data_IF_408269678898
#
_entry.id   IF_408269678898
#
_cell.length_a   1.000
_cell.length_b   1.000
_cell.length_c   1.000
_cell.angle_alpha   90.00
_cell.angle_beta   90.00
_cell.angle_gamma   90.00
#
_symmetry.space_group_name_H-M   'P 1'
#
loop_
_entity.id
_entity.type
_entity.pdbx_description
1 polymer ?
#
# COMPACT_ATOMS: atom_id res chain seq x y z
N UNK A 1 12.38 14.65 29.25
CA UNK A 1 12.50 13.58 28.27
C UNK A 1 12.21 12.91 27.31
N UNK A 2 12.69 13.21 26.45
CA UNK A 2 13.15 12.24 25.10
C UNK A 2 12.65 11.14 25.02
N UNK A 3 11.56 10.83 24.34
CA UNK A 3 10.63 9.70 23.84
C UNK A 3 11.46 8.83 23.91
N UNK A 4 11.77 7.50 24.32
CA UNK A 4 12.12 6.23 24.04
C UNK A 4 11.74 5.36 22.67
N UNK A 5 12.43 6.38 21.70
CA UNK A 5 12.61 5.62 20.74
C UNK A 5 13.82 4.68 20.65
N UNK A 6 13.12 3.42 19.99
CA UNK A 6 14.47 2.24 19.06
C UNK A 6 15.31 2.53 18.39
N UNK A 7 16.08 2.32 18.80
CA UNK A 7 17.60 2.33 17.96
C UNK A 7 16.94 2.09 16.04
N UNK A 8 17.45 2.43 15.31
CA UNK A 8 17.22 2.92 14.03
C UNK A 8 17.45 1.38 13.41
N UNK A 9 18.40 0.18 13.71
CA UNK A 9 19.14 -0.51 12.68
C UNK A 9 18.13 -2.00 13.52
N UNK A 10 17.74 -1.65 14.80
CA UNK A 10 16.87 -2.59 15.09
C UNK A 10 15.23 -3.08 14.44
N UNK A 11 15.49 -2.55 13.92
CA UNK A 11 13.94 -2.57 12.47
C UNK A 11 13.87 -1.81 11.71
N UNK A 12 15.03 -1.11 10.76
CA UNK A 12 14.80 -1.42 9.23
C UNK A 12 15.91 -2.11 8.68
N UNK A 13 15.21 -3.36 7.82
CA UNK A 13 15.69 -4.44 7.15
C UNK A 13 16.85 -3.44 6.15
N UNK A 14 18.30 -3.68 6.62
CA UNK A 14 19.49 -3.11 6.01
C UNK A 14 19.58 -3.71 4.29
N UNK A 15 18.74 -4.54 4.09
CA UNK A 15 18.69 -5.23 2.97
C UNK A 15 17.56 -5.84 1.81
N UNK A 16 17.44 -6.08 1.09
CA UNK A 16 16.15 -6.86 0.50
C UNK A 16 16.71 -8.08 -0.37
N UNK A 17 16.16 -9.07 0.25
CA UNK A 17 16.73 -10.44 -0.46
C UNK A 17 15.54 -11.36 -1.65
N UNK A 18 16.10 -11.52 -2.86
CA UNK A 18 14.65 -11.22 -3.47
C UNK A 18 15.23 -12.69 -4.54
N UNK A 19 14.88 -14.21 -4.11
CA UNK A 19 15.04 -15.54 -4.84
C UNK A 19 14.07 -15.48 -6.23
N UNK A 20 15.19 -15.16 -7.40
CA UNK A 20 14.67 -15.79 -8.77
C UNK A 20 15.75 -16.50 -9.66
N UNK A 21 14.88 -17.55 -10.54
CA UNK A 21 15.04 -18.23 -11.26
C UNK A 21 15.88 -17.90 -12.30
N UNK A 22 16.88 -18.23 -12.79
CA UNK A 22 17.89 -17.62 -13.95
C UNK A 22 17.58 -18.57 -14.74
N UNK A 23 18.10 -17.53 -15.99
CA UNK A 23 18.26 -18.06 -17.31
C UNK A 23 18.87 -20.06 -17.68
N UNK A 24 19.85 -19.70 -16.78
CA UNK A 24 20.36 -21.22 -16.27
C UNK A 24 19.29 -22.21 -16.21
N UNK A 25 18.54 -21.59 -15.09
CA UNK A 25 17.23 -22.49 -14.54
C UNK A 25 17.35 -22.66 -13.22
N UNK A 26 18.55 -22.37 -12.55
CA UNK A 26 18.84 -22.10 -11.22
C UNK A 26 17.88 -20.91 -10.57
N UNK A 27 17.92 -20.90 -9.23
CA UNK A 27 17.35 -20.47 -8.40
C UNK A 27 18.15 -19.33 -7.93
N UNK A 28 18.68 -18.26 -7.43
CA UNK A 28 19.31 -17.34 -7.28
C UNK A 28 18.67 -16.76 -6.21
N UNK A 29 19.34 -15.92 -5.10
CA UNK A 29 19.00 -15.03 -4.18
C UNK A 29 19.85 -13.82 -4.82
N UNK A 30 19.10 -12.45 -5.25
CA UNK A 30 19.56 -11.37 -5.31
C UNK A 30 19.55 -10.65 -4.32
N UNK A 31 20.66 -9.97 -3.48
CA UNK A 31 21.24 -9.13 -2.39
C UNK A 31 21.26 -7.93 -2.77
N UNK A 32 19.96 -7.00 -2.58
CA UNK A 32 19.75 -6.01 -2.75
C UNK A 32 19.95 -4.78 -1.39
N UNK A 33 21.06 -4.27 -1.25
CA UNK A 33 21.50 -3.36 0.02
C UNK A 33 20.45 -2.31 -0.08
N UNK A 34 20.35 -1.28 1.02
CA UNK A 34 19.71 -0.29 1.55
C UNK A 34 20.40 0.89 0.88
N UNK A 35 19.48 1.64 -0.21
CA UNK A 35 20.21 2.81 -0.96
C UNK A 35 21.04 3.48 -0.18
N UNK A 36 21.57 4.65 -0.76
CA UNK A 36 22.21 5.34 -0.06
C UNK A 36 20.66 6.62 0.23
N UNK A 37 21.24 7.78 1.37
CA UNK A 37 20.10 8.83 1.54
C UNK A 37 19.72 9.60 0.15
N UNK A 38 20.68 9.62 -0.33
CA UNK A 38 20.58 10.32 -1.62
C UNK A 38 19.69 9.76 -2.77
N UNK A 39 20.28 8.35 -3.26
CA UNK A 39 19.76 7.73 -4.37
C UNK A 39 18.25 6.85 -3.70
N UNK A 40 18.00 6.87 -1.90
CA UNK A 40 16.76 6.92 -1.92
C UNK A 40 15.48 8.23 -2.04
N UNK A 41 16.41 9.47 -1.72
CA UNK A 41 15.61 10.27 -2.44
C UNK A 41 15.42 10.82 -4.20
N UNK A 42 16.27 10.52 -4.56
CA UNK A 42 16.30 10.36 -5.77
C UNK A 42 15.35 9.02 -6.42
N UNK A 43 14.84 7.84 -6.37
CA UNK A 43 13.77 6.82 -5.66
C UNK A 43 12.41 7.56 -5.68
N UNK A 44 12.77 8.33 -4.61
CA UNK A 44 11.50 8.87 -3.68
C UNK A 44 10.76 10.16 -5.01
N UNK A 45 11.36 11.16 -5.47
CA UNK A 45 11.42 11.89 -6.12
C UNK A 45 11.07 11.89 -7.53
N UNK A 46 11.47 10.96 -8.20
CA UNK A 46 10.99 10.05 -9.17
C UNK A 46 9.37 9.16 -9.38
N UNK A 47 9.32 8.19 -8.47
CA UNK A 47 8.07 8.13 -7.84
C UNK A 47 6.68 8.65 -7.73
N UNK A 48 7.33 9.77 -7.23
CA UNK A 48 6.26 10.85 -7.00
C UNK A 48 5.53 11.81 -8.05
N UNK A 49 6.69 11.95 -8.90
CA UNK A 49 6.62 12.55 -10.05
C UNK A 49 5.54 11.39 -10.88
N UNK A 50 6.04 10.57 -11.35
CA UNK A 50 5.32 9.51 -12.00
C UNK A 50 4.14 9.91 -11.59
N UNK A 51 3.09 9.35 -9.99
CA UNK A 51 1.95 9.28 -9.54
C UNK A 51 1.39 10.29 -9.39
N UNK A 52 2.22 11.46 -9.52
CA UNK A 52 0.91 12.88 -10.17
C UNK A 52 1.00 13.28 -11.59
N UNK A 53 2.01 12.57 -12.36
CA UNK A 53 1.48 12.95 -13.87
C UNK A 53 -0.11 11.27 -14.62
N UNK A 54 0.18 10.42 -13.36
CA UNK A 54 -1.14 9.51 -13.41
C UNK A 54 -2.20 9.86 -13.27
N UNK A 55 -1.88 10.31 -11.80
CA UNK A 55 -3.44 11.34 -11.00
C UNK A 55 -4.29 12.53 -12.10
N UNK A 56 -2.80 13.36 -12.93
CA UNK A 56 -3.48 14.20 -13.56
C UNK A 56 -4.05 13.89 -14.74
N UNK A 57 -4.33 12.60 -15.65
CA UNK A 57 -5.06 12.17 -16.44
C UNK A 57 -4.15 11.80 -17.64
N UNK A 58 -3.38 11.71 -17.53
CA UNK A 58 -2.24 10.96 -18.20
C UNK A 58 -2.03 9.70 -17.80
N UNK A 59 -3.07 8.69 -19.02
CA UNK A 59 -2.71 7.41 -18.87
C UNK A 59 -1.04 6.82 -18.36
N UNK A 60 -0.65 6.37 -17.44
CA UNK A 60 0.54 6.17 -17.23
C UNK A 60 0.72 4.79 -18.49
N UNK A 61 0.59 5.17 -19.45
CA UNK A 61 1.68 4.65 -20.69
C UNK A 61 3.17 5.04 -20.13
N UNK A 62 3.84 3.36 -19.75
CA UNK A 62 5.21 3.10 -20.01
C UNK A 62 6.23 4.62 -19.78
N UNK A 63 5.79 5.53 -20.92
CA UNK A 63 6.54 6.58 -21.06
C UNK A 63 6.80 7.53 -19.93
N UNK A 64 6.60 7.62 -19.11
CA UNK A 64 6.53 8.33 -17.74
C UNK A 64 8.53 8.28 -17.47
N UNK A 65 9.03 7.44 -17.32
CA UNK A 65 10.84 7.40 -18.21
C UNK A 65 10.60 6.72 -19.30
N UNK A 66 11.54 7.88 -19.94
CA UNK A 66 12.23 6.76 -21.02
C UNK A 66 13.12 5.97 -20.49
N UNK A 67 13.12 4.95 -21.70
CA UNK A 67 13.83 3.28 -21.42
C UNK A 67 15.74 3.73 -20.40
N UNK A 68 15.69 4.89 -20.89
CA UNK A 68 17.08 5.23 -20.42
C UNK A 68 17.14 5.91 -18.83
N UNK A 69 16.25 6.71 -18.70
CA UNK A 69 16.34 6.81 -17.22
C UNK A 69 15.18 6.10 -16.60
N UNK A 70 14.42 5.04 -17.24
CA UNK A 70 14.14 3.49 -16.47
C UNK A 70 15.21 2.87 -16.01
N UNK A 71 16.21 2.59 -16.72
CA UNK A 71 17.11 1.83 -16.63
C UNK A 71 18.01 2.56 -15.61
N UNK A 72 18.07 3.93 -15.60
CA UNK A 72 18.90 4.41 -14.27
C UNK A 72 18.35 4.13 -13.10
N UNK A 73 16.95 4.26 -13.00
CA UNK A 73 16.25 4.51 -11.86
C UNK A 73 16.31 2.67 -11.08
N UNK A 74 16.43 1.84 -11.68
CA UNK A 74 16.58 0.44 -12.06
C UNK A 74 18.32 0.14 -11.63
N UNK A 75 18.85 1.17 -11.87
CA UNK A 75 20.07 0.74 -11.68
C UNK A 75 20.54 1.59 -9.81
N UNK A 76 19.86 2.91 -10.25
CA UNK A 76 19.63 3.12 -8.17
C UNK A 76 18.94 2.44 -7.47
N UNK A 77 17.68 1.57 -7.72
CA UNK A 77 17.23 0.99 -6.65
C UNK A 77 18.10 -0.45 -6.60
N UNK A 78 18.93 -0.88 -7.33
CA UNK A 78 19.47 -2.42 -7.08
C UNK A 78 20.65 -2.42 -6.69
N UNK A 79 21.44 -1.25 -7.02
CA UNK A 79 22.46 -0.67 -6.14
C UNK A 79 23.62 -1.43 -6.96
N UNK A 80 24.06 -2.64 -6.31
CA UNK A 80 25.42 -3.75 -6.56
C UNK A 80 24.78 -4.81 -7.25
N UNK A 81 23.48 -5.42 -7.15
CA UNK A 81 22.64 -6.41 -7.58
C UNK A 81 21.89 -5.91 -9.35
N UNK A 82 22.81 -5.13 -9.83
CA UNK A 82 22.17 -4.77 -11.75
C UNK A 82 23.24 -5.69 -11.75
N UNK A 83 24.65 -5.44 -12.10
CA UNK A 83 25.36 -6.25 -12.88
C UNK A 83 24.90 -7.49 -13.22
N UNK A 84 24.41 -8.18 -11.74
CA UNK A 84 24.38 -9.43 -11.57
C UNK A 84 22.91 -10.11 -11.96
N UNK A 85 22.33 -8.83 -12.15
CA UNK A 85 20.82 -9.65 -12.45
C UNK A 85 20.94 -9.15 -13.99
N UNK A 86 21.07 -7.87 -14.36
CA UNK A 86 21.45 -7.84 -15.98
C UNK A 86 22.20 -8.97 -16.14
N UNK A 87 23.07 -9.99 -16.22
CA UNK A 87 23.72 -10.92 -16.60
C UNK A 87 22.99 -12.00 -16.72
N UNK A 88 22.14 -12.40 -15.14
CA UNK A 88 20.94 -13.44 -15.41
C UNK A 88 20.00 -13.71 -15.97
N UNK A 89 19.46 -12.58 -15.69
CA UNK A 89 17.67 -12.43 -15.96
C UNK A 89 17.23 -12.12 -17.20
N UNK A 90 16.08 -12.59 -17.64
CA UNK A 90 15.14 -11.88 -19.03
C UNK A 90 14.89 -10.78 -18.51
N UNK A 91 14.27 -9.71 -18.95
CA UNK A 91 13.58 -8.89 -19.29
C UNK A 91 12.74 -8.63 -18.26
N UNK A 92 11.75 -9.60 -18.16
CA UNK A 92 10.07 -9.40 -17.77
C UNK A 92 10.71 -9.71 -16.06
N UNK A 93 11.65 -10.43 -15.66
CA UNK A 93 11.86 -11.13 -14.34
C UNK A 93 13.11 -10.21 -13.49
N UNK A 94 13.86 -9.47 -14.69
CA UNK A 94 14.42 -7.99 -14.25
C UNK A 94 13.74 -6.84 -13.77
N UNK A 95 12.63 -6.61 -14.79
CA UNK A 95 11.43 -5.59 -14.30
C UNK A 95 11.11 -5.82 -12.99
N UNK A 96 10.78 -6.88 -13.14
CA UNK A 96 9.66 -7.11 -11.48
C UNK A 96 10.32 -7.22 -10.89
N UNK A 97 11.99 -7.75 -10.50
CA UNK A 97 12.77 -7.43 -9.18
C UNK A 97 13.17 -5.72 -8.82
N UNK A 98 13.49 -5.50 -9.99
CA UNK A 98 13.95 -4.10 -10.36
C UNK A 98 12.46 -2.92 -9.49
N UNK A 99 10.87 -3.18 -10.29
CA UNK A 99 9.68 -2.76 -9.42
C UNK A 99 9.94 -3.12 -8.11
N UNK A 100 10.13 -4.06 -7.36
CA UNK A 100 10.34 -4.77 -6.28
C UNK A 100 10.77 -3.85 -5.49
N UNK A 101 12.44 -3.55 -5.59
CA UNK A 101 13.57 -2.60 -4.89
C UNK A 101 12.93 -1.45 -4.82
N UNK A 102 12.00 -0.67 -6.24
CA UNK A 102 11.68 0.62 -5.92
C UNK A 102 10.36 0.76 -4.98
N UNK A 103 9.74 0.05 -5.17
CA UNK A 103 8.21 -0.09 -4.38
C UNK A 103 8.81 -0.57 -2.68
N UNK A 104 10.08 -0.60 -2.45
CA UNK A 104 10.54 -1.33 -0.81
C UNK A 104 11.13 -0.02 -0.48
N UNK A 105 11.78 0.67 -1.55
CA UNK A 105 12.80 2.05 -1.23
C UNK A 105 11.45 2.63 -0.87
N UNK A 106 10.85 2.87 -1.21
CA UNK A 106 9.29 4.12 -1.57
C UNK A 106 8.20 4.12 -0.24
N UNK A 107 8.04 3.13 -0.35
CA UNK A 107 6.86 2.21 0.67
C UNK A 107 6.78 1.01 1.54
N UNK A 108 8.24 0.97 1.45
CA UNK A 108 8.25 0.00 2.49
C UNK A 108 8.80 -2.06 2.21
N UNK A 109 9.31 -2.39 3.15
CA UNK A 109 8.91 -3.85 2.60
C UNK A 109 7.76 -4.53 2.61
N UNK A 110 6.41 -3.95 3.25
CA UNK A 110 5.14 -5.18 3.58
C UNK A 110 4.70 -4.44 1.92
N UNK A 111 4.64 -3.29 1.28
CA UNK A 111 4.25 -3.38 0.15
C UNK A 111 5.16 -3.79 -1.10
N UNK A 112 6.64 -3.96 -0.73
CA UNK A 112 7.15 -4.34 -2.02
C UNK A 112 6.80 -6.29 -1.88
N UNK A 113 6.39 -6.98 -0.53
CA UNK A 113 6.36 -8.56 -0.48
C UNK A 113 4.90 -8.40 -0.93
N UNK A 114 3.88 -7.62 -1.11
CA UNK A 114 2.51 -7.66 -1.49
C UNK A 114 2.93 -7.51 -3.11
N UNK A 115 3.81 -7.12 -3.79
CA UNK A 115 3.56 -7.01 -4.93
C UNK A 115 4.68 -7.81 -5.83
N UNK A 116 5.49 -8.52 -5.26
CA UNK A 116 6.46 -9.53 -5.29
C UNK A 116 5.40 -10.93 -5.70
N UNK A 117 4.67 -11.01 -4.51
CA UNK A 117 3.42 -12.26 -4.26
C UNK A 117 2.43 -12.24 -5.22
N UNK A 118 2.11 -10.91 -5.63
CA UNK A 118 1.32 -10.80 -6.68
C UNK A 118 1.45 -10.75 -8.76
N UNK A 119 2.72 -11.50 -8.63
CA UNK A 119 2.76 -11.54 -9.80
C UNK A 119 3.05 -10.25 -10.93
N UNK A 120 3.38 -9.21 -10.00
CA UNK A 120 3.54 -7.83 -10.47
C UNK A 120 2.32 -7.13 -11.64
N UNK A 121 1.04 -7.38 -10.65
CA UNK A 121 -0.23 -7.28 -11.08
C UNK A 121 -0.69 -6.30 -9.86
N UNK A 122 -0.59 -4.99 -10.08
CA UNK A 122 -1.08 -3.99 -8.87
C UNK A 122 -2.46 -4.06 -8.45
N UNK A 123 -3.67 -4.60 -9.31
CA UNK A 123 -4.64 -5.18 -8.51
C UNK A 123 -4.75 -6.42 -7.73
N UNK A 124 -4.36 -6.92 -7.85
CA UNK A 124 -3.71 -8.17 -6.70
C UNK A 124 -3.45 -7.36 -5.30
N UNK A 125 -2.34 -6.51 -5.92
CA UNK A 125 -1.77 -5.97 -4.56
C UNK A 125 -2.75 -5.11 -3.95
N UNK A 126 -3.20 -4.33 -4.38
CA UNK A 126 -5.26 -3.48 -3.46
C UNK A 126 -5.95 -4.38 -3.17
N UNK A 127 -6.07 -4.49 -1.51
CA UNK A 127 -7.06 -5.06 -0.96
C UNK A 127 -8.19 -4.91 -1.77
N UNK A 128 -9.02 -5.93 -1.68
CA UNK A 128 -10.20 -6.14 -3.22
C UNK A 128 -11.05 -4.63 -2.84
N UNK A 129 -11.90 -4.70 -3.50
CA UNK A 129 -12.98 -3.55 -3.38
C UNK A 129 -13.97 -3.83 -3.04
N UNK A 130 -14.40 -5.09 -2.54
CA UNK A 130 -15.15 -5.41 -1.22
C UNK A 130 -15.03 -5.15 -0.04
N UNK A 131 -13.28 -5.72 0.34
CA UNK A 131 -12.85 -5.60 1.73
C UNK A 131 -12.47 -3.95 1.81
N UNK A 132 -12.62 -2.84 0.83
CA UNK A 132 -12.97 -1.36 0.79
C UNK A 132 -14.31 -1.18 1.30
N UNK A 133 -15.46 -2.16 1.04
CA UNK A 133 -16.65 -1.64 1.33
C UNK A 133 -17.03 -2.35 2.51
N UNK A 134 -16.26 -3.56 2.85
CA UNK A 134 -16.27 -3.92 4.14
C UNK A 134 -15.71 -3.48 5.37
N UNK A 135 -14.84 -2.51 5.32
CA UNK A 135 -14.20 -1.47 6.36
C UNK A 135 -14.91 -0.14 6.86
N UNK A 136 -15.82 0.16 4.86
CA UNK A 136 -16.78 1.10 5.44
C UNK A 136 -18.24 0.77 5.90
N UNK A 137 -18.06 -0.90 6.18
CA UNK A 137 -19.50 -0.75 6.98
C UNK A 137 -19.36 -1.54 7.98
N UNK A 138 -18.07 -1.46 8.63
CA UNK A 138 -17.45 -1.75 9.50
C UNK A 138 -17.82 -0.68 10.47
N UNK A 139 -17.59 0.46 10.03
CA UNK A 139 -17.12 2.18 10.55
C UNK A 139 -18.94 2.35 10.66
N UNK A 140 -19.90 1.44 10.38
CA UNK A 140 -21.66 2.04 10.23
C UNK A 140 -21.97 1.22 11.49
N UNK A 141 -21.19 0.22 12.14
CA UNK A 141 -21.96 0.09 13.66
C UNK A 141 -21.46 0.74 14.76
N UNK A 142 -22.02 1.77 14.88
CA UNK A 142 -22.24 2.72 16.22
C UNK A 142 -23.46 2.06 16.54
N UNK A 143 -23.46 1.09 17.51
CA UNK A 143 -24.89 0.71 18.26
C UNK A 143 -25.83 1.82 18.36
N UNK A 144 -26.89 2.65 18.21
CA UNK A 144 -27.97 3.32 18.27
C UNK A 144 -27.99 3.00 19.89
N UNK A 145 -27.53 3.90 21.10
CA UNK A 145 -27.48 4.10 22.08
C UNK A 145 -29.70 4.13 22.15
N UNK A 146 -29.93 3.43 22.65
CA UNK A 146 -31.53 3.28 22.86
C UNK A 146 -31.85 4.47 23.31
N UNK A 147 -32.50 5.04 23.57
CA UNK A 147 -32.73 6.20 23.94
C UNK A 147 -33.47 5.58 25.45
N UNK A 148 -33.09 5.98 26.60
CA UNK A 148 -33.77 5.86 28.19
C UNK A 148 -34.35 7.35 28.54
N UNK A 149 -35.76 6.96 28.12
CA UNK A 149 -36.39 8.65 28.55
C UNK A 149 -37.73 7.49 28.62
N UNK A 150 -38.21 7.39 29.59
CA UNK A 150 -39.23 6.54 30.01
C UNK A 150 -40.36 7.89 30.27
N UNK A 151 -41.50 7.53 29.46
CA UNK A 151 -42.64 8.43 30.01
C UNK A 151 -44.16 7.66 29.99
N UNK A 152 -44.15 7.26 31.34
CA UNK A 152 -45.49 6.26 32.05
C UNK A 152 -46.94 7.73 31.80
N UNK A 153 -47.30 6.59 31.06
CA UNK A 153 -48.72 7.35 30.84
C UNK A 153 -49.63 6.45 31.19
N UNK A 154 -50.05 7.21 32.22
CA UNK A 154 -51.59 6.38 33.08
C UNK A 154 -52.47 6.36 32.58
N UNK A 155 -53.19 4.75 32.38
CA UNK A 155 -55.03 5.49 31.71
C UNK A 155 -55.82 6.05 32.95
N UNK A 156 -56.70 7.38 32.62
CA UNK A 156 -57.21 7.68 33.53
C UNK A 156 -58.30 7.62 33.17
N UNK A 157 -59.60 6.67 34.23
CA UNK A 157 -60.60 6.21 34.56
C UNK A 157 -61.73 7.09 34.05
N UNK A 158 -62.72 6.52 33.50
CA UNK A 158 -63.79 6.78 33.44
C UNK A 158 -65.29 7.08 34.21
N UNK A 159 -65.99 8.17 34.53
CA UNK A 159 -66.62 8.77 35.36
C UNK A 159 -67.73 9.78 34.52
N UNK A 160 -68.56 9.82 33.52
CA UNK A 160 -70.48 10.03 33.63
C UNK A 160 -70.60 11.42 34.41
N UNK A 161 -71.22 12.17 33.08
CA UNK A 161 -72.71 12.52 33.85
C UNK A 161 -72.83 14.38 33.44
N UNK A 162 -73.64 15.10 32.64
CA UNK A 162 -75.15 15.65 32.67
C UNK A 162 -74.80 16.67 31.89
N UNK A 163 -75.87 16.95 30.81
CA UNK A 163 -76.60 18.36 30.30
C UNK A 163 -76.16 20.09 30.03
N UNK A 164 -76.57 21.06 29.18
CA UNK A 164 -77.75 20.60 28.78
C UNK A 164 -78.37 20.82 27.17
N UNK A 165 -79.14 20.50 26.85
CA UNK A 165 -80.15 20.70 25.60
C UNK A 165 -80.74 22.18 25.95
N UNK A 166 -80.82 22.73 24.75
CA UNK A 166 -81.98 24.58 24.81
C UNK A 166 -81.93 25.34 25.21
#
# INVERSE_FOLDING_TARGET
MAGGFKVLDEFLGDSLDLPVRCTDGEVRTFHIPAPSAEDGLLVQSVMEAGIRMAAEGATPDTEVLDDARELDLYRTALGTAYDDAMTHLEWPRFRHMAMTAVLWITQGMDTAEAFWNSDGVPSQAAPNREERRASSRAAKSTRSRGSQSGTSTQPATSRARTAAQT
#
